data_IF_714517711827
#
_entry.id   IF_714517711827
#
_cell.length_a   1.000
_cell.length_b   1.000
_cell.length_c   1.000
_cell.angle_alpha   90.00
_cell.angle_beta   90.00
_cell.angle_gamma   90.00
#
_symmetry.space_group_name_H-M   'P 1'
#
loop_
_entity.id
_entity.type
_entity.pdbx_description
1 polymer ?
#
# COMPACT_ATOMS: atom_id res chain seq x y z
N UNK A 1 39.04 -12.57 16.91
CA UNK A 1 38.48 -12.06 17.26
C UNK A 1 37.44 -10.79 16.44
N UNK A 2 36.45 -10.95 15.78
CA UNK A 2 35.93 -10.14 14.58
C UNK A 2 34.58 -9.72 15.25
N UNK A 3 34.74 -8.43 15.74
CA UNK A 3 33.49 -7.92 15.97
C UNK A 3 32.34 -8.30 15.22
N UNK A 4 30.95 -8.54 15.35
CA UNK A 4 29.60 -8.79 14.11
C UNK A 4 29.33 -7.33 14.22
N UNK A 5 29.18 -7.20 12.80
CA UNK A 5 28.45 -5.72 12.25
C UNK A 5 27.12 -5.72 12.72
N UNK A 6 26.84 -4.27 13.48
CA UNK A 6 25.92 -3.89 14.13
C UNK A 6 25.08 -2.79 12.92
N UNK A 7 24.14 -3.96 12.55
CA UNK A 7 23.70 -3.27 11.22
C UNK A 7 21.88 -3.26 11.22
N UNK A 8 21.46 -3.44 12.07
CA UNK A 8 20.02 -3.12 12.08
C UNK A 8 19.62 -1.88 13.33
N UNK A 9 19.51 -0.92 12.83
CA UNK A 9 19.52 1.04 13.12
C UNK A 9 18.02 0.63 13.83
N UNK A 10 18.81 0.99 15.34
CA UNK A 10 17.58 0.85 16.68
C UNK A 10 16.54 2.09 16.02
N UNK A 11 15.38 1.49 16.34
CA UNK A 11 14.24 2.27 15.93
C UNK A 11 14.49 4.07 17.07
N UNK A 12 14.48 4.98 16.64
CA UNK A 12 14.01 6.36 17.47
C UNK A 12 13.27 6.57 17.68
N UNK A 13 13.05 7.31 18.76
CA UNK A 13 11.75 8.06 19.56
C UNK A 13 12.33 9.46 20.49
N UNK A 14 11.04 10.29 20.79
CA UNK A 14 11.25 10.80 21.68
C UNK A 14 12.01 10.28 23.12
N UNK A 15 12.76 11.47 23.26
CA UNK A 15 13.61 11.35 24.80
C UNK A 15 14.74 10.56 24.38
N UNK A 16 14.93 9.90 23.31
CA UNK A 16 16.26 8.85 22.69
C UNK A 16 17.88 10.08 22.55
N UNK A 17 18.55 9.79 22.77
CA UNK A 17 20.06 10.46 22.56
C UNK A 17 20.86 9.79 21.66
N UNK A 18 21.47 10.39 20.95
CA UNK A 18 21.81 9.40 19.93
C UNK A 18 22.31 10.19 18.36
N UNK A 19 23.90 10.05 18.21
CA UNK A 19 24.37 10.69 16.81
C UNK A 19 23.23 10.41 15.48
N UNK A 20 23.12 9.98 15.61
CA UNK A 20 21.94 9.58 14.82
C UNK A 20 20.82 10.53 14.43
N UNK A 21 20.25 11.01 15.72
CA UNK A 21 19.32 11.89 15.75
C UNK A 21 19.38 13.33 14.90
N UNK A 22 21.12 13.61 14.94
CA UNK A 22 22.12 14.82 14.29
C UNK A 22 21.04 14.40 12.81
N UNK A 23 21.76 13.44 11.99
CA UNK A 23 21.51 13.70 10.65
C UNK A 23 19.82 13.41 10.27
N UNK A 24 18.91 12.95 11.03
CA UNK A 24 17.39 12.63 10.74
C UNK A 24 17.07 14.39 10.89
N UNK A 25 17.95 15.12 11.74
CA UNK A 25 16.91 16.63 11.95
C UNK A 25 17.43 17.51 11.04
N UNK A 26 18.87 16.57 10.65
CA UNK A 26 19.34 17.74 9.10
C UNK A 26 18.92 17.38 8.02
N UNK A 27 18.37 16.33 7.80
CA UNK A 27 17.43 15.72 6.67
C UNK A 27 15.93 15.74 6.56
N UNK A 28 15.00 16.07 7.88
CA UNK A 28 13.89 16.54 7.83
C UNK A 28 14.35 18.16 7.68
N UNK A 29 15.37 18.95 8.32
CA UNK A 29 15.34 20.77 7.95
C UNK A 29 15.33 20.87 6.45
N UNK A 30 16.25 20.01 5.74
CA UNK A 30 16.83 19.85 4.27
C UNK A 30 15.37 19.59 3.79
N UNK A 31 14.42 18.71 4.02
CA UNK A 31 13.02 18.59 3.27
C UNK A 31 11.95 19.66 3.84
N UNK A 32 12.03 20.63 4.94
CA UNK A 32 11.19 21.39 5.17
C UNK A 32 10.53 20.78 6.14
N UNK A 33 10.53 20.32 7.25
CA UNK A 33 9.33 19.93 7.80
C UNK A 33 10.18 19.98 9.34
N UNK A 34 11.33 20.68 9.74
CA UNK A 34 11.86 21.37 10.56
C UNK A 34 12.39 22.73 10.36
N UNK A 35 12.36 24.10 11.45
CA UNK A 35 13.06 25.06 11.09
C UNK A 35 14.96 24.59 11.02
N UNK A 36 15.54 25.15 10.25
CA UNK A 36 16.57 25.56 10.42
C UNK A 36 17.11 26.28 11.97
N UNK A 37 18.40 25.83 12.11
CA UNK A 37 18.81 26.24 13.62
C UNK A 37 19.24 27.61 13.92
N UNK A 38 19.42 28.44 12.59
CA UNK A 38 19.37 29.82 12.62
C UNK A 38 18.31 30.73 13.14
N UNK A 39 16.98 30.13 13.62
CA UNK A 39 16.01 30.97 14.01
C UNK A 39 15.91 30.85 15.75
N UNK A 40 16.95 29.84 16.03
CA UNK A 40 17.37 30.12 17.31
C UNK A 40 18.21 30.66 18.14
N UNK A 41 19.04 31.79 17.38
CA UNK A 41 20.18 32.47 17.71
C UNK A 41 19.13 33.86 18.47
N UNK A 42 17.97 33.57 18.69
CA UNK A 42 17.33 34.60 19.27
C UNK A 42 16.34 34.31 20.74
N UNK A 43 16.47 33.15 21.45
CA UNK A 43 15.97 32.42 22.47
C UNK A 43 16.69 32.09 23.07
N UNK A 44 18.48 31.97 22.82
CA UNK A 44 19.36 31.59 23.82
C UNK A 44 18.97 29.95 24.40
N UNK A 45 18.05 29.09 23.99
CA UNK A 45 17.93 27.87 23.43
C UNK A 45 18.95 26.98 23.15
N UNK A 46 20.43 26.25 24.09
CA UNK A 46 20.88 25.26 23.73
C UNK A 46 20.07 24.12 23.16
N UNK A 47 20.24 24.26 21.87
CA UNK A 47 19.59 22.72 21.36
C UNK A 47 20.75 21.77 21.03
N UNK A 48 20.70 20.56 21.85
CA UNK A 48 21.19 19.53 22.04
C UNK A 48 21.27 18.65 20.53
N UNK A 49 21.55 18.85 19.34
CA UNK A 49 21.06 18.05 18.48
C UNK A 49 21.19 17.15 18.20
N UNK A 50 21.71 15.90 19.42
CA UNK A 50 21.99 14.67 19.74
C UNK A 50 20.35 14.14 20.31
N UNK A 51 19.54 14.61 20.76
CA UNK A 51 18.72 14.81 21.58
C UNK A 51 17.48 14.63 20.55
N UNK A 52 16.62 13.63 20.52
CA UNK A 52 15.12 13.41 19.67
C UNK A 52 14.07 14.21 20.81
N UNK A 53 13.90 15.57 20.27
CA UNK A 53 13.23 16.48 21.57
C UNK A 53 11.77 16.16 20.80
N UNK A 54 10.31 17.00 21.44
CA UNK A 54 9.37 17.11 21.19
C UNK A 54 9.30 17.72 19.75
N UNK A 55 10.03 18.88 19.44
CA UNK A 55 10.03 19.43 18.13
C UNK A 55 10.38 18.60 16.60
N UNK A 56 11.61 17.89 17.30
CA UNK A 56 11.78 16.53 16.25
C UNK A 56 10.80 15.56 16.33
N UNK A 57 10.11 15.24 16.82
CA UNK A 57 9.00 13.98 17.24
C UNK A 57 7.62 14.90 16.47
N UNK A 58 7.10 15.90 16.68
CA UNK A 58 6.64 16.75 15.51
C UNK A 58 6.76 16.65 14.24
N UNK A 59 7.98 16.97 13.52
CA UNK A 59 8.23 17.25 12.51
C UNK A 59 8.43 15.94 12.01
N UNK A 60 9.01 14.73 12.40
CA UNK A 60 8.77 13.20 12.53
C UNK A 60 7.65 12.89 11.88
N UNK A 61 6.59 13.19 12.76
CA UNK A 61 5.20 12.86 12.56
C UNK A 61 4.33 13.16 11.30
N UNK A 62 4.85 14.84 10.78
CA UNK A 62 4.65 15.40 9.72
C UNK A 62 5.32 14.52 8.61
N UNK A 63 6.30 14.45 8.43
CA UNK A 63 7.04 13.66 7.51
C UNK A 63 6.15 12.38 7.44
N UNK A 64 6.44 11.27 8.38
CA UNK A 64 5.28 10.29 8.12
C UNK A 64 4.01 10.64 7.44
N UNK A 65 3.51 11.78 7.61
CA UNK A 65 2.15 11.31 7.48
C UNK A 65 2.09 12.26 6.46
N UNK A 66 3.36 12.95 5.44
CA UNK A 66 3.14 13.35 4.51
C UNK A 66 3.72 12.40 3.50
N UNK A 67 4.31 11.40 3.80
CA UNK A 67 4.65 10.06 3.24
C UNK A 67 3.67 9.20 3.24
N UNK A 68 2.75 9.06 3.76
CA UNK A 68 1.71 8.16 4.11
C UNK A 68 2.56 6.67 4.57
N UNK A 69 3.05 7.18 5.54
CA UNK A 69 3.80 6.07 6.20
C UNK A 69 2.62 6.28 7.87
N UNK A 70 2.97 4.99 8.63
CA UNK A 70 2.38 4.93 10.34
C UNK A 70 3.00 6.37 11.18
N UNK A 71 2.12 7.03 11.15
CA UNK A 71 2.41 8.40 12.38
C UNK A 71 2.58 8.15 13.82
N UNK A 72 3.37 7.61 14.01
CA UNK A 72 4.02 7.00 15.62
C UNK A 72 4.84 8.18 16.30
N UNK A 73 5.40 8.41 15.45
CA UNK A 73 6.63 9.18 16.07
C UNK A 73 8.24 8.47 16.13
N UNK A 74 8.05 7.13 16.05
CA UNK A 74 8.82 6.48 15.45
C UNK A 74 10.16 6.64 14.35
N UNK A 75 11.53 7.12 14.61
CA UNK A 75 12.16 6.78 13.25
C UNK A 75 12.64 5.49 12.94
N UNK A 76 11.73 4.13 12.90
CA UNK A 76 12.12 3.12 12.14
C UNK A 76 12.77 2.61 10.38
N UNK A 77 12.73 1.29 10.66
CA UNK A 77 13.58 1.00 9.33
C UNK A 77 12.51 1.69 7.99
N UNK A 78 10.86 1.60 8.25
CA UNK A 78 10.44 2.45 7.03
C UNK A 78 11.00 4.02 7.13
N UNK A 79 10.60 4.80 8.44
CA UNK A 79 10.66 6.55 8.01
C UNK A 79 12.16 6.60 7.62
N UNK A 80 13.10 5.90 8.25
CA UNK A 80 14.94 5.57 7.80
C UNK A 80 14.82 5.30 6.41
N UNK A 81 14.42 4.68 5.56
CA UNK A 81 13.85 4.37 4.06
C UNK A 81 13.36 5.85 3.37
N UNK A 82 12.19 6.00 4.06
CA UNK A 82 11.48 7.19 3.03
C UNK A 82 12.46 8.56 3.29
N UNK A 83 12.99 8.77 4.42
CA UNK A 83 13.82 10.00 4.67
C UNK A 83 15.28 9.94 3.46
N UNK A 84 16.00 8.59 3.30
CA UNK A 84 16.98 8.67 2.34
C UNK A 84 16.31 8.36 0.85
N UNK A 85 15.25 8.29 0.77
CA UNK A 85 14.56 8.63 -0.42
C UNK A 85 14.08 9.66 -1.05
N UNK A 86 13.77 9.99 0.30
CA UNK A 86 13.15 12.38 0.20
C UNK A 86 14.37 12.52 -0.40
N UNK A 87 15.58 12.53 0.34
CA UNK A 87 16.70 13.03 -0.09
C UNK A 87 17.27 12.90 -1.38
N UNK A 88 16.86 12.55 -2.66
CA UNK A 88 17.20 12.17 -3.67
C UNK A 88 16.51 13.51 -4.91
N UNK A 89 16.84 13.88 -5.26
CA UNK A 89 16.57 15.14 -6.24
C UNK A 89 17.02 14.64 -7.69
N UNK A 90 15.74 14.46 -8.69
CA UNK A 90 16.25 14.65 -10.05
C UNK A 90 17.68 15.23 -10.35
N UNK A 91 18.41 14.78 -11.13
CA UNK A 91 19.82 15.20 -11.18
C UNK A 91 20.63 15.08 -10.52
N UNK A 92 20.60 14.58 -9.15
CA UNK A 92 21.36 14.69 -8.73
C UNK A 92 22.73 13.41 -8.40
N UNK A 93 21.84 12.34 -9.20
CA UNK A 93 21.97 11.06 -9.49
C UNK A 93 22.40 10.75 -11.10
N UNK A 94 23.07 10.02 -11.35
CA UNK A 94 22.03 8.65 -12.81
C UNK A 94 21.63 7.79 -12.00
N UNK A 95 20.49 7.62 -12.99
CA UNK A 95 19.03 6.99 -13.13
C UNK A 95 19.28 5.16 -13.88
N UNK A 96 19.51 4.51 -13.27
CA UNK A 96 19.12 3.28 -14.22
C UNK A 96 18.91 1.80 -13.57
N UNK A 97 18.11 1.07 -14.66
CA UNK A 97 18.17 -0.38 -13.86
C UNK A 97 19.69 -0.98 -13.43
N UNK A 98 19.05 -1.87 -12.22
CA UNK A 98 20.33 -2.35 -11.72
C UNK A 98 19.82 -3.60 -11.02
N UNK A 99 20.48 -5.33 -11.66
CA UNK A 99 20.16 -6.16 -10.95
C UNK A 99 20.57 -6.52 -9.80
N UNK A 100 19.31 -6.96 -8.90
CA UNK A 100 19.71 -7.53 -7.65
C UNK A 100 20.03 -5.92 -6.24
N UNK A 101 19.90 -5.06 -7.07
CA UNK A 101 20.00 -3.55 -6.22
C UNK A 101 19.47 -2.57 -6.89
N UNK A 102 17.47 -2.36 -6.86
CA UNK A 102 16.72 -1.82 -7.54
C UNK A 102 17.30 -0.57 -7.07
N UNK A 103 17.12 0.67 -7.26
CA UNK A 103 17.50 2.24 -7.36
C UNK A 103 15.87 2.90 -6.80
N UNK A 104 15.90 3.44 -5.49
CA UNK A 104 14.99 4.17 -4.95
C UNK A 104 15.23 5.39 -4.67
N UNK A 105 13.88 6.10 -5.27
CA UNK A 105 13.69 7.26 -4.28
C UNK A 105 13.16 8.66 -4.99
N UNK A 106 12.62 10.01 -4.39
CA UNK A 106 11.86 10.76 -5.14
C UNK A 106 12.22 11.03 -6.52
N UNK A 107 13.94 11.13 -6.38
CA UNK A 107 14.28 11.09 -7.69
C UNK A 107 14.25 10.11 -8.75
N UNK A 108 13.45 8.68 -8.99
CA UNK A 108 13.20 8.22 -9.36
C UNK A 108 11.64 8.43 -9.86
N UNK A 109 10.28 8.26 -8.90
CA UNK A 109 9.63 9.10 -8.99
C UNK A 109 9.53 10.17 -9.68
N UNK A 110 10.55 10.81 -9.68
CA UNK A 110 9.82 12.72 -10.54
C UNK A 110 10.41 11.77 -12.26
N UNK A 111 11.34 11.04 -12.58
CA UNK A 111 11.44 10.47 -13.49
C UNK A 111 10.05 9.49 -14.10
N UNK A 112 9.94 8.61 -12.99
CA UNK A 112 8.00 8.51 -13.79
C UNK A 112 7.51 9.03 -13.90
N UNK A 113 7.28 10.41 -12.87
CA UNK A 113 5.90 11.25 -13.62
C UNK A 113 6.02 11.54 -14.53
N UNK A 114 7.49 12.43 -14.94
CA UNK A 114 7.95 12.86 -16.37
C UNK A 114 7.57 11.80 -17.83
N UNK A 115 7.95 10.78 -17.50
CA UNK A 115 7.56 9.83 -18.54
C UNK A 115 6.28 9.53 -18.75
N UNK A 116 5.17 9.19 -17.68
CA UNK A 116 4.24 8.89 -17.55
C UNK A 116 3.47 10.29 -18.45
N UNK A 117 3.95 11.46 -17.97
CA UNK A 117 3.19 12.47 -18.69
C UNK A 117 3.85 13.07 -20.12
N UNK A 118 4.51 12.37 -20.65
CA UNK A 118 5.16 12.25 -21.70
C UNK A 118 4.67 10.97 -22.58
N UNK A 119 3.70 10.21 -21.52
CA UNK A 119 3.11 8.81 -22.82
C UNK A 119 3.83 7.99 -22.39
N UNK A 120 5.34 7.83 -22.44
CA UNK A 120 6.19 6.60 -22.08
C UNK A 120 5.78 5.59 -20.64
N UNK A 121 5.70 6.14 -19.68
CA UNK A 121 5.40 4.85 -18.78
C UNK A 121 4.31 5.34 -18.13
N UNK A 122 3.63 3.83 -17.74
CA UNK A 122 2.29 3.54 -18.20
C UNK A 122 2.05 2.91 -15.99
N UNK A 123 3.43 2.54 -15.61
CA UNK A 123 3.57 2.22 -14.52
C UNK A 123 3.03 3.06 -13.05
N UNK A 124 2.83 2.46 -11.97
CA UNK A 124 2.40 3.15 -10.64
C UNK A 124 3.64 4.29 -10.74
N UNK A 125 3.83 5.41 -10.73
CA UNK A 125 5.07 6.16 -9.80
C UNK A 125 5.29 5.54 -8.49
N UNK A 126 6.00 5.07 -8.70
CA UNK A 126 6.76 4.50 -7.04
C UNK A 126 7.90 4.50 -6.74
N UNK A 127 8.41 5.34 -7.16
CA UNK A 127 9.76 5.99 -6.87
C UNK A 127 10.75 4.68 -6.74
N UNK A 128 10.64 3.04 -7.57
CA UNK A 128 11.41 2.26 -7.79
C UNK A 128 11.80 1.99 -9.22
N UNK A 129 12.91 1.92 -9.57
CA UNK A 129 13.84 1.84 -11.04
C UNK A 129 13.96 0.61 -11.81
N UNK A 130 12.44 -0.07 -11.57
CA UNK A 130 12.55 -1.44 -12.19
C UNK A 130 12.46 -1.38 -14.21
N UNK A 131 12.37 -2.64 -14.55
CA UNK A 131 12.33 -3.00 -15.69
C UNK A 131 11.14 -1.93 -16.79
N UNK A 132 9.65 -1.55 -15.76
CA UNK A 132 9.08 -0.85 -16.32
C UNK A 132 9.58 0.73 -16.40
N UNK A 133 10.19 1.08 -16.03
CA UNK A 133 11.18 2.58 -15.70
C UNK A 133 12.41 2.36 -16.48
N UNK A 134 12.84 1.60 -16.73
CA UNK A 134 14.06 1.39 -17.48
C UNK A 134 13.64 1.12 -19.03
N UNK A 135 11.92 0.58 -19.50
CA UNK A 135 11.74 0.15 -20.86
C UNK A 135 10.70 1.42 -21.23
N UNK A 136 10.14 2.46 -20.23
CA UNK A 136 9.71 3.07 -20.28
C UNK A 136 10.81 4.82 -20.53
N UNK A 137 12.29 4.77 -20.50
CA UNK A 137 13.08 5.62 -20.26
C UNK A 137 13.59 5.17 -21.81
N UNK A 138 13.65 4.21 -22.22
CA UNK A 138 14.30 3.65 -23.45
C UNK A 138 13.36 3.91 -24.76
N UNK A 139 12.31 3.65 -24.34
CA UNK A 139 11.62 4.45 -25.40
C UNK A 139 11.15 5.77 -25.63
N UNK A 140 11.11 6.86 -24.14
CA UNK A 140 11.40 8.04 -24.68
C UNK A 140 12.93 8.07 -25.61
N UNK A 141 13.95 7.66 -25.08
CA UNK A 141 15.51 8.24 -25.56
C UNK A 141 15.36 8.01 -27.28
N UNK A 142 14.53 6.90 -27.65
CA UNK A 142 14.68 6.43 -28.80
C UNK A 142 13.48 7.49 -30.25
N UNK A 143 12.58 7.89 -29.57
CA UNK A 143 11.69 8.88 -29.88
C UNK A 143 11.97 10.30 -29.85
N UNK A 144 13.21 10.54 -28.82
CA UNK A 144 13.80 12.28 -28.83
C UNK A 144 15.39 11.77 -29.58
N UNK A 145 15.38 10.50 -30.08
CA UNK A 145 16.73 10.79 -31.13
C UNK A 145 18.20 10.68 -29.90
N UNK A 146 17.80 10.54 -29.06
CA UNK A 146 18.68 10.18 -28.00
C UNK A 146 19.29 8.74 -27.67
N UNK A 147 20.88 8.69 -27.48
CA UNK A 147 20.96 6.47 -27.35
C UNK A 147 20.30 6.30 -26.18
N UNK A 148 19.57 5.22 -27.01
CA UNK A 148 18.70 4.57 -25.95
C UNK A 148 19.21 3.27 -25.37
N UNK A 149 19.99 3.55 -24.40
CA UNK A 149 20.95 3.26 -23.35
C UNK A 149 19.89 2.55 -22.19
N UNK A 150 18.13 3.50 -21.77
CA UNK A 150 17.49 3.20 -20.34
C UNK A 150 18.25 3.83 -19.25
N UNK A 151 19.67 4.71 -19.46
CA UNK A 151 20.26 5.52 -18.16
C UNK A 151 19.67 7.02 -18.78
N UNK A 152 19.21 7.48 -17.25
CA UNK A 152 18.66 8.76 -16.87
C UNK A 152 20.00 9.68 -16.64
N UNK A 153 21.21 9.94 -17.72
CA UNK A 153 22.15 10.56 -17.45
C UNK A 153 21.98 12.17 -17.55
N UNK A 154 22.85 12.87 -17.77
CA UNK A 154 23.27 14.53 -18.00
C UNK A 154 22.16 14.99 -19.31
N UNK A 155 22.23 14.23 -20.63
CA UNK A 155 21.94 14.56 -21.81
C UNK A 155 20.33 13.94 -21.86
N UNK A 156 19.62 12.44 -21.46
CA UNK A 156 18.49 12.99 -21.07
C UNK A 156 17.23 13.37 -19.94
N UNK A 157 18.23 13.85 -19.09
CA UNK A 157 17.88 14.58 -18.38
C UNK A 157 17.58 15.90 -18.75
N UNK A 158 18.63 16.69 -19.46
CA UNK A 158 18.47 17.98 -20.52
C UNK A 158 16.99 18.15 -20.94
N UNK A 159 17.01 16.95 -22.38
CA UNK A 159 15.71 16.93 -22.75
C UNK A 159 14.74 16.70 -22.04
N UNK A 160 14.53 15.78 -21.18
CA UNK A 160 13.12 16.35 -20.42
C UNK A 160 12.55 16.74 -19.85
N UNK A 161 13.80 17.90 -19.23
CA UNK A 161 13.78 18.92 -18.69
C UNK A 161 13.08 20.07 -19.81
N UNK A 162 13.73 20.19 -20.91
CA UNK A 162 13.12 21.00 -21.81
C UNK A 162 11.13 20.66 -22.58
N UNK A 163 11.23 19.75 -22.44
CA UNK A 163 9.88 19.25 -22.73
C UNK A 163 8.97 19.43 -21.54
N UNK A 164 9.13 19.22 -20.49
CA UNK A 164 8.11 19.29 -19.18
C UNK A 164 7.32 20.38 -19.01
N UNK A 165 7.77 21.83 -19.75
CA UNK A 165 7.77 22.72 -19.32
C UNK A 165 5.77 22.96 -20.36
N UNK A 166 5.65 22.05 -21.12
CA UNK A 166 4.86 21.96 -22.03
C UNK A 166 3.49 20.79 -22.26
N UNK A 167 3.32 20.03 -21.25
CA UNK A 167 2.58 18.84 -20.98
C UNK A 167 2.14 18.61 -19.68
N UNK A 168 0.62 18.84 -19.48
CA UNK A 168 0.10 18.34 -18.67
C UNK A 168 -0.40 17.00 -19.08
N UNK A 169 -0.35 16.28 -18.64
CA UNK A 169 -1.13 15.04 -18.93
C UNK A 169 -1.94 14.69 -17.82
N UNK A 170 -2.96 13.52 -18.11
CA UNK A 170 -3.80 12.82 -17.06
C UNK A 170 -3.03 11.72 -16.52
N UNK A 171 -3.24 10.77 -15.39
CA UNK A 171 -2.85 9.24 -14.78
C UNK A 171 -3.21 8.27 -15.76
N UNK A 172 -2.03 7.78 -16.92
CA UNK A 172 -2.72 6.57 -17.59
C UNK A 172 -2.44 5.98 -16.91
N UNK A 173 -2.31 5.20 -15.81
CA UNK A 173 -2.49 4.53 -15.05
C UNK A 173 -3.48 4.47 -14.38
N UNK A 174 -4.12 4.87 -13.64
CA UNK A 174 -5.75 5.09 -13.31
C UNK A 174 -6.67 4.90 -14.14
N UNK A 175 -6.40 5.84 -15.81
CA UNK A 175 -6.89 5.54 -16.86
C UNK A 175 -7.33 3.73 -16.92
N UNK A 176 -6.04 2.80 -17.15
CA UNK A 176 -5.87 1.54 -17.48
C UNK A 176 -6.18 0.31 -16.25
N UNK A 177 -5.60 1.08 -14.54
CA UNK A 177 -6.73 0.27 -13.99
C UNK A 177 -8.09 0.24 -14.04
N UNK A 178 -8.73 1.46 -14.76
CA UNK A 178 -10.09 1.40 -14.54
C UNK A 178 -10.63 0.52 -16.06
N UNK A 179 -9.84 0.53 -16.88
CA UNK A 179 -10.02 0.11 -18.79
C UNK A 179 -10.10 -1.38 -18.18
N UNK A 180 -9.04 -1.70 -17.33
CA UNK A 180 -8.90 -3.35 -17.14
C UNK A 180 -9.78 -4.01 -16.38
N UNK A 181 -10.20 -3.20 -14.85
CA UNK A 181 -11.85 -3.70 -14.81
C UNK A 181 -12.81 -3.58 -15.41
N UNK A 182 -13.27 -2.80 -16.47
CA UNK A 182 -14.13 -2.82 -17.60
C UNK A 182 -14.51 -3.47 -18.54
N UNK A 183 -12.84 -3.76 -19.20
CA UNK A 183 -12.70 -4.85 -20.01
C UNK A 183 -13.10 -6.27 -19.54
N UNK A 184 -12.67 -6.48 -18.20
CA UNK A 184 -12.94 -7.89 -17.45
C UNK A 184 -14.44 -8.37 -17.51
N UNK A 185 -15.40 -7.37 -17.91
CA UNK A 185 -16.89 -7.10 -17.92
C UNK A 185 -17.40 -7.75 -16.73
N UNK A 186 -19.09 -7.61 -16.35
CA UNK A 186 -19.75 -7.46 -15.23
C UNK A 186 -19.90 -9.02 -14.52
N UNK A 187 -19.03 -9.45 -14.72
CA UNK A 187 -18.68 -11.09 -14.33
C UNK A 187 -17.58 -11.45 -13.52
N UNK A 188 -18.00 -12.42 -12.38
CA UNK A 188 -16.90 -12.67 -11.27
C UNK A 188 -16.52 -13.82 -11.76
N UNK A 189 -16.87 -15.07 -12.42
CA UNK A 189 -16.31 -16.02 -12.87
C UNK A 189 -15.07 -15.78 -13.68
N UNK A 190 -13.92 -16.65 -13.11
CA UNK A 190 -12.62 -16.47 -13.46
C UNK A 190 -11.81 -15.54 -13.21
N UNK A 191 -12.06 -15.05 -12.61
CA UNK A 191 -11.18 -13.63 -11.45
C UNK A 191 -10.63 -13.99 -10.86
N UNK A 192 -9.00 -13.65 -11.21
CA UNK A 192 -7.98 -14.46 -10.29
C UNK A 192 -7.95 -13.39 -9.00
N UNK A 193 -8.47 -14.09 -8.07
CA UNK A 193 -8.22 -13.04 -6.43
C UNK A 193 -6.92 -13.55 -5.51
N UNK A 194 -6.24 -12.74 -5.25
CA UNK A 194 -5.27 -13.14 -3.96
C UNK A 194 -5.51 -13.00 -2.59
N UNK A 195 -5.20 -13.97 -1.54
CA UNK A 195 -5.64 -13.46 -0.36
C UNK A 195 -5.08 -13.70 0.40
N UNK A 196 -4.41 -13.14 1.10
CA UNK A 196 -2.82 -13.05 1.45
C UNK A 196 -3.00 -12.40 2.96
N UNK A 197 -3.32 -13.87 3.81
CA UNK A 197 -3.36 -13.62 5.49
C UNK A 197 -1.72 -13.76 5.74
N UNK A 198 -1.71 -12.41 6.82
CA UNK A 198 -0.57 -12.05 7.21
C UNK A 198 -0.41 -12.99 8.30
N UNK A 199 1.23 -12.58 8.46
CA UNK A 199 1.78 -13.71 10.01
C UNK A 199 2.13 -14.56 9.06
N UNK A 200 2.26 -16.32 9.89
CA UNK A 200 2.90 -17.31 9.24
C UNK A 200 4.29 -17.84 9.58
N UNK A 201 3.82 -19.33 9.29
CA UNK A 201 5.29 -20.64 10.31
C UNK A 201 5.26 -19.80 11.73
N UNK A 202 6.39 -19.50 11.85
CA UNK A 202 7.17 -19.40 13.24
C UNK A 202 6.74 -18.28 13.74
N UNK A 203 5.56 -17.33 12.74
CA UNK A 203 5.00 -15.56 13.24
C UNK A 203 3.45 -15.66 13.57
N UNK A 204 2.96 -16.49 14.75
CA UNK A 204 2.33 -16.61 15.15
C UNK A 204 1.57 -15.03 15.23
N UNK A 205 2.37 -14.19 16.00
CA UNK A 205 1.55 -12.57 15.95
C UNK A 205 1.39 -12.91 17.67
N UNK A 206 0.13 -11.72 18.38
CA UNK A 206 -0.40 -12.30 19.78
C UNK A 206 -1.25 -13.37 19.18
N UNK A 207 -1.40 -13.90 20.75
CA UNK A 207 -2.07 -15.10 20.89
C UNK A 207 -3.37 -14.54 22.02
N UNK A 208 -4.55 -14.78 21.43
CA UNK A 208 -5.90 -13.90 22.36
C UNK A 208 -6.93 -15.18 23.08
N UNK A 209 -7.69 -14.68 24.08
CA UNK A 209 -7.94 -16.03 24.62
C UNK A 209 -9.86 -16.48 23.87
N UNK A 210 -10.18 -17.12 23.06
CA UNK A 210 -11.21 -17.12 23.30
C UNK A 210 -12.36 -18.45 23.36
N UNK A 211 -13.88 -18.65 23.27
CA UNK A 211 -14.31 -19.13 24.88
C UNK A 211 -14.13 -20.71 23.76
N UNK A 212 -13.26 -20.77 23.10
CA UNK A 212 -12.62 -22.28 22.46
C UNK A 212 -11.09 -22.78 23.29
N UNK A 213 -10.56 -21.78 23.65
CA UNK A 213 -9.49 -21.63 24.24
C UNK A 213 -8.52 -20.55 23.65
N UNK A 214 -7.47 -20.60 23.37
CA UNK A 214 -6.29 -20.05 22.56
C UNK A 214 -6.28 -19.50 21.10
N UNK A 215 -6.02 -18.77 20.81
CA UNK A 215 -6.08 -18.50 19.56
C UNK A 215 -5.03 -17.20 19.14
N UNK A 216 -4.19 -17.81 17.61
CA UNK A 216 -3.45 -16.82 17.56
C UNK A 216 -3.99 -16.03 16.45
N UNK A 217 -3.36 -14.91 16.56
CA UNK A 217 -3.43 -14.06 15.55
C UNK A 217 -3.19 -14.60 13.86
N UNK A 218 -1.95 -15.06 13.69
CA UNK A 218 -1.83 -15.97 12.47
C UNK A 218 -3.22 -17.12 12.19
N UNK A 219 -3.50 -17.56 13.12
CA UNK A 219 -4.80 -18.18 12.97
C UNK A 219 -6.39 -17.76 12.52
N UNK A 220 -6.49 -16.82 13.50
CA UNK A 220 -7.54 -15.53 13.12
C UNK A 220 -7.58 -15.11 11.70
N UNK A 221 -6.39 -14.48 11.37
CA UNK A 221 -6.23 -14.48 9.65
C UNK A 221 -6.04 -15.37 8.64
N UNK A 222 -6.09 -16.76 9.30
CA UNK A 222 -5.73 -17.71 8.30
C UNK A 222 -7.23 -18.70 8.25
N UNK A 223 -7.78 -18.34 9.25
CA UNK A 223 -9.84 -19.03 9.24
C UNK A 223 -10.07 -17.67 8.36
N UNK A 224 -10.04 -16.42 8.76
CA UNK A 224 -10.87 -15.32 7.61
C UNK A 224 -10.53 -15.52 6.13
N UNK A 225 -9.21 -16.10 5.83
CA UNK A 225 -8.75 -16.34 4.51
C UNK A 225 -9.77 -17.25 4.02
N UNK A 226 -9.41 -18.68 4.65
CA UNK A 226 -10.30 -19.67 4.10
C UNK A 226 -11.85 -19.58 3.98
N UNK A 227 -12.32 -18.67 4.95
CA UNK A 227 -13.61 -18.48 4.65
C UNK A 227 -14.25 -17.42 3.55
N UNK A 228 -13.27 -16.59 3.45
CA UNK A 228 -13.28 -15.62 2.15
C UNK A 228 -12.91 -16.30 0.86
N UNK A 229 -11.73 -17.09 0.72
CA UNK A 229 -11.34 -17.87 -0.49
C UNK A 229 -12.76 -18.89 -0.65
N UNK A 230 -13.29 -20.02 0.39
CA UNK A 230 -14.58 -20.76 0.28
C UNK A 230 -15.68 -19.86 -0.65
N UNK A 231 -15.67 -18.93 -0.25
CA UNK A 231 -17.04 -18.06 -0.54
C UNK A 231 -16.75 -17.43 -1.88
N UNK A 232 -15.72 -17.04 -2.43
CA UNK A 232 -15.52 -16.35 -3.90
C UNK A 232 -15.02 -17.63 -4.85
N UNK A 233 -14.61 -18.72 -4.37
CA UNK A 233 -14.82 -20.12 -5.29
C UNK A 233 -15.97 -20.41 -5.21
N UNK A 234 -17.05 -20.01 -4.35
CA UNK A 234 -18.05 -20.94 -4.77
C UNK A 234 -19.15 -19.97 -5.92
N UNK A 235 -18.93 -18.72 -6.03
CA UNK A 235 -18.93 -17.81 -6.92
C UNK A 235 -18.19 -18.17 -8.41
N UNK A 236 -17.33 -18.96 -8.23
CA UNK A 236 -16.77 -19.09 -9.56
C UNK A 236 -15.40 -18.33 -9.45
N UNK A 237 -14.94 -17.57 -9.12
CA UNK A 237 -14.01 -16.87 -9.13
C UNK A 237 -12.61 -17.86 -8.69
N UNK A 238 -11.39 -17.87 -9.26
CA UNK A 238 -10.29 -18.84 -8.86
C UNK A 238 -9.26 -17.76 -8.02
N UNK A 239 -9.70 -18.17 -6.85
CA UNK A 239 -8.72 -17.69 -5.71
C UNK A 239 -6.99 -18.59 -4.92
N UNK A 240 -6.35 -17.51 -4.83
CA UNK A 240 -5.25 -17.94 -4.18
C UNK A 240 -4.73 -17.85 -3.02
N UNK A 241 -4.28 -18.08 -2.26
CA UNK A 241 -3.44 -18.11 -0.86
C UNK A 241 -1.86 -17.51 -1.08
N UNK A 242 -1.72 -16.60 -0.39
CA UNK A 242 -0.23 -15.85 -1.06
C UNK A 242 0.54 -16.73 -0.40
N UNK A 243 0.25 -17.36 0.87
CA UNK A 243 1.50 -18.43 1.57
C UNK A 243 0.47 -19.89 1.96
N UNK A 244 1.49 -20.50 2.25
CA UNK A 244 0.64 -21.68 3.12
C UNK A 244 0.73 -21.57 4.58
N UNK A 245 0.30 -22.30 5.31
CA UNK A 245 0.48 -22.26 6.82
C UNK A 245 1.95 -21.59 7.59
N UNK A 246 2.58 -22.72 6.83
CA UNK A 246 3.89 -23.21 7.49
C UNK A 246 5.14 -22.46 7.35
N UNK A 247 4.67 -20.75 6.65
CA UNK A 247 5.62 -19.76 6.00
C UNK A 247 5.17 -18.77 6.25
N UNK A 248 5.73 -17.50 6.37
CA UNK A 248 5.86 -16.18 7.14
C UNK A 248 6.64 -15.58 5.46
N UNK A 249 6.00 -15.16 4.63
CA UNK A 249 6.88 -14.72 3.51
C UNK A 249 6.74 -13.26 4.03
N UNK A 250 7.86 -12.61 3.19
CA UNK A 250 8.07 -11.29 3.11
C UNK A 250 7.07 -10.18 2.48
N UNK A 251 6.87 -8.88 2.27
CA UNK A 251 5.54 -8.03 1.32
C UNK A 251 6.52 -8.74 0.07
N UNK A 252 7.90 -8.57 0.12
CA UNK A 252 8.08 -8.61 -0.99
C UNK A 252 7.87 -9.74 -2.51
N UNK A 253 7.97 -10.94 -1.41
CA UNK A 253 7.36 -12.47 -1.54
C UNK A 253 6.51 -12.54 -2.01
N UNK A 254 5.61 -11.91 -0.86
CA UNK A 254 3.85 -11.85 -1.28
C UNK A 254 3.50 -11.39 -2.44
N UNK A 255 4.25 -10.30 -2.73
CA UNK A 255 4.06 -9.43 -3.77
C UNK A 255 4.70 -10.30 -5.17
N UNK A 256 5.74 -10.77 -5.68
CA UNK A 256 6.17 -11.12 -6.46
C UNK A 256 5.39 -12.56 -6.87
N UNK A 257 4.82 -13.20 -5.79
CA UNK A 257 3.88 -14.48 -5.84
C UNK A 257 2.51 -14.02 -6.90
N UNK A 258 1.91 -12.91 -6.17
CA UNK A 258 0.91 -12.12 -6.48
C UNK A 258 1.05 -11.81 -7.98
N UNK A 259 2.01 -10.99 -8.29
CA UNK A 259 2.72 -10.98 -9.94
C UNK A 259 3.10 -11.95 -10.88
N UNK A 260 3.43 -13.01 -10.28
CA UNK A 260 3.71 -14.29 -10.80
C UNK A 260 2.60 -14.93 -11.40
N UNK A 261 1.21 -15.13 -10.29
CA UNK A 261 -0.20 -15.66 -10.52
C UNK A 261 -0.92 -14.60 -11.81
N UNK A 262 -0.67 -13.30 -12.11
CA UNK A 262 -1.65 -12.89 -12.83
C UNK A 262 -2.70 -12.54 -12.36
N UNK A 263 -2.54 -12.07 -10.83
CA UNK A 263 -3.91 -11.56 -10.52
C UNK A 263 -4.79 -10.78 -10.69
N UNK A 264 -6.20 -10.21 -10.61
CA UNK A 264 -6.72 -9.67 -11.82
C UNK A 264 -7.09 -8.45 -9.66
N UNK A 265 -6.75 -8.98 -8.74
CA UNK A 265 -6.67 -8.18 -7.34
C UNK A 265 -6.09 -9.25 -6.54
N UNK A 266 -5.60 -8.26 -5.33
CA UNK A 266 -5.07 -8.93 -3.95
C UNK A 266 -5.64 -8.20 -3.01
N UNK A 267 -5.91 -8.86 -1.73
CA UNK A 267 -6.49 -9.02 -0.70
C UNK A 267 -6.05 -9.25 0.19
N UNK A 268 -5.10 -8.32 1.01
CA UNK A 268 -4.42 -8.18 2.01
C UNK A 268 -5.06 -8.76 3.51
N UNK A 269 -5.02 -9.14 4.45
CA UNK A 269 -5.38 -9.45 5.49
C UNK A 269 -4.58 -9.16 6.76
N UNK A 270 -4.48 -8.34 7.24
CA UNK A 270 -3.88 -7.92 9.00
C UNK A 270 -4.84 -7.67 10.02
N UNK A 271 -3.50 -7.96 11.13
CA UNK A 271 -4.44 -7.22 12.69
C UNK A 271 -3.22 -6.17 13.06
N UNK A 272 -3.63 -5.43 13.61
CA UNK A 272 -3.08 -4.56 14.39
C UNK A 272 -2.45 -4.76 15.36
N UNK A 273 -1.57 -4.48 16.22
CA UNK A 273 -1.18 -4.31 17.49
C UNK A 273 -0.47 -2.84 17.88
N UNK A 274 -1.15 -2.31 19.29
CA UNK A 274 -0.71 -0.96 19.46
C UNK A 274 -0.56 -1.02 20.85
N UNK A 275 0.73 -0.27 21.21
CA UNK A 275 0.56 -0.04 22.57
C UNK A 275 -0.24 0.56 23.48
N UNK A 276 -1.21 1.54 23.28
CA UNK A 276 -2.40 2.00 23.73
C UNK A 276 -3.86 1.17 23.68
N UNK A 277 -4.04 0.71 24.52
CA UNK A 277 -5.13 -0.16 24.27
C UNK A 277 -6.43 0.49 24.26
N UNK A 278 -6.66 1.43 23.63
CA UNK A 278 -7.82 2.53 23.06
C UNK A 278 -7.47 2.43 21.32
N UNK A 279 -6.87 1.86 20.98
CA UNK A 279 -6.81 2.04 19.40
C UNK A 279 -7.28 0.29 19.07
N UNK A 280 -8.76 0.83 18.19
CA UNK A 280 -9.77 -0.09 17.98
C UNK A 280 -10.28 0.07 16.96
N UNK A 281 -10.59 -0.74 16.26
CA UNK A 281 -11.03 -0.62 14.83
C UNK A 281 -10.86 -1.32 13.61
N UNK A 282 -11.22 -1.43 12.22
CA UNK A 282 -10.95 -1.93 10.82
C UNK A 282 -10.26 -0.26 10.35
N UNK A 283 -9.49 -0.95 9.31
CA UNK A 283 -8.54 0.07 8.48
C UNK A 283 -8.60 -0.62 7.12
N UNK A 284 -8.90 0.32 5.78
CA UNK A 284 -8.60 -0.30 5.05
C UNK A 284 -7.53 0.78 3.89
N UNK A 285 -6.67 0.08 3.33
CA UNK A 285 -4.97 0.83 2.37
C UNK A 285 -4.84 0.24 1.44
N UNK A 286 -5.25 1.39 0.62
CA UNK A 286 -4.42 1.47 -0.65
C UNK A 286 -3.31 2.32 -1.17
N UNK A 287 -2.69 1.49 -2.50
CA UNK A 287 -1.51 2.69 -2.88
C UNK A 287 -1.72 4.23 -3.09
N UNK A 288 -1.16 4.62 -2.78
CA UNK A 288 -1.44 6.36 -2.59
C UNK A 288 0.24 7.32 -1.88
N UNK A 289 0.68 7.94 -2.58
CA UNK A 289 1.90 8.34 -2.58
C UNK A 289 1.46 9.95 -2.24
N UNK A 290 2.74 10.91 -1.92
CA UNK A 290 2.98 12.39 -1.91
C UNK A 290 3.12 12.86 -3.37
N UNK A 291 3.32 12.24 -4.20
CA UNK A 291 3.14 12.59 -5.65
C UNK A 291 2.01 12.46 -6.40
N UNK A 292 0.61 12.27 -6.05
CA UNK A 292 -0.25 11.96 -6.61
C UNK A 292 -0.73 10.94 -7.12
N UNK A 293 0.28 10.38 -6.88
CA UNK A 293 -0.19 8.76 -8.08
C UNK A 293 -1.13 7.65 -6.56
N UNK A 294 -1.88 7.38 -7.45
CA UNK A 294 -2.74 6.85 -6.25
C UNK A 294 -3.73 5.88 -7.11
N UNK A 295 -3.64 4.48 -7.22
CA UNK A 295 -4.33 3.30 -7.11
C UNK A 295 -6.11 3.52 -7.02
N UNK A 296 -6.73 3.93 -8.49
CA UNK A 296 -7.72 4.45 -8.64
C UNK A 296 -9.01 2.99 -8.22
N UNK A 297 -9.19 2.20 -8.44
CA UNK A 297 -9.29 0.73 -8.25
C UNK A 297 -9.57 -0.01 -6.57
N UNK A 298 -7.79 0.07 -6.31
CA UNK A 298 -7.62 -0.08 -4.69
C UNK A 298 -8.25 0.56 -4.15
N UNK A 299 -8.04 2.06 -4.19
CA UNK A 299 -9.46 3.20 -3.49
C UNK A 299 -10.70 2.54 -3.36
N UNK A 300 -11.38 2.83 -4.25
CA UNK A 300 -12.64 2.37 -4.79
C UNK A 300 -13.15 0.96 -4.13
N UNK A 301 -12.04 -0.40 -3.92
CA UNK A 301 -12.34 -1.37 -3.28
C UNK A 301 -12.16 -1.20 -2.03
N UNK A 302 -10.92 -0.19 -1.53
CA UNK A 302 -10.73 -0.10 0.12
C UNK A 302 -12.13 0.93 0.88
N UNK A 303 -12.31 1.95 -0.14
CA UNK A 303 -13.73 2.20 0.02
C UNK A 303 -14.97 1.39 0.43
N UNK A 304 -15.12 0.51 -0.28
CA UNK A 304 -16.12 -0.74 -0.26
C UNK A 304 -16.04 -1.73 0.73
N UNK A 305 -14.72 -2.06 0.94
CA UNK A 305 -14.62 -3.16 1.73
C UNK A 305 -14.56 -2.39 3.27
N UNK A 306 -14.68 -1.67 3.46
CA UNK A 306 -14.21 -0.61 5.06
C UNK A 306 -16.36 -0.34 5.34
N UNK A 307 -16.46 0.34 3.76
CA UNK A 307 -18.34 0.24 4.24
C UNK A 307 -18.79 -1.42 4.70
N UNK A 308 -18.53 -1.98 3.71
CA UNK A 308 -19.31 -3.11 4.12
C UNK A 308 -18.82 -4.22 5.52
N UNK A 309 -17.76 -4.16 5.37
CA UNK A 309 -16.95 -4.57 7.19
C UNK A 309 -17.25 -3.74 8.09
N UNK A 310 -17.29 -2.33 8.40
CA UNK A 310 -17.92 -1.92 9.39
C UNK A 310 -19.39 -1.79 10.16
N UNK A 311 -20.35 -1.99 8.43
CA UNK A 311 -21.74 -2.09 8.74
C UNK A 311 -21.93 -3.65 9.59
N UNK A 312 -21.35 -4.41 8.89
CA UNK A 312 -21.86 -6.28 9.20
C UNK A 312 -21.05 -6.36 10.40
N UNK A 313 -20.05 -5.59 11.05
CA UNK A 313 -19.33 -5.93 12.31
C UNK A 313 -19.21 -5.08 13.79
N UNK A 314 -20.21 -4.07 13.13
CA UNK A 314 -19.72 -2.86 14.47
C UNK A 314 -18.22 -2.60 15.09
N UNK A 315 -17.58 -2.80 14.28
CA UNK A 315 -16.51 -2.49 14.35
C UNK A 315 -15.88 -0.84 14.39
N UNK A 316 -14.77 -0.07 15.18
CA UNK A 316 -15.08 1.04 14.44
C UNK A 316 -14.83 1.38 13.22
N UNK A 317 -15.26 2.27 12.98
CA UNK A 317 -14.92 2.95 11.27
C UNK A 317 -13.52 3.62 11.40
N UNK A 318 -12.02 3.35 11.61
CA UNK A 318 -10.90 3.52 11.18
C UNK A 318 -10.48 4.54 9.81
N UNK A 319 -11.48 4.15 8.48
CA UNK A 319 -11.61 5.22 7.00
C UNK A 319 -10.45 4.09 6.37
N UNK A 320 -10.62 4.83 5.16
CA UNK A 320 -9.92 4.24 4.31
C UNK A 320 -8.45 5.50 4.37
N UNK A 321 -7.38 4.41 3.75
CA UNK A 321 -6.01 5.35 3.50
C UNK A 321 -5.30 5.10 2.24
N UNK A 322 -4.42 5.96 1.51
CA UNK A 322 -3.33 5.83 0.66
C UNK A 322 -1.99 5.32 1.91
N UNK A 323 -1.41 4.85 1.38
CA UNK A 323 -0.04 4.51 2.12
C UNK A 323 1.23 4.16 0.52
N UNK A 324 2.21 4.09 1.02
CA UNK A 324 3.30 3.65 0.33
C UNK A 324 4.07 2.07 0.65
N UNK A 325 3.14 1.51 1.18
CA UNK A 325 3.91 -0.27 1.90
C UNK A 325 4.17 -0.58 0.69
N UNK A 326 5.23 -1.78 0.93
CA UNK A 326 5.88 -2.41 -0.31
C UNK A 326 5.09 -3.71 -1.29
N UNK A 327 4.06 -3.78 0.24
CA UNK A 327 3.26 -5.09 -0.97
C UNK A 327 2.34 -4.16 -1.45
N UNK A 328 1.72 -2.43 -0.95
CA UNK A 328 1.27 -2.00 -2.08
C UNK A 328 1.71 -1.36 -3.44
N UNK A 329 2.88 -0.74 -2.94
CA UNK A 329 3.65 -0.78 -3.79
C UNK A 329 3.67 -1.91 -5.25
N UNK A 330 4.56 -2.93 -4.92
CA UNK A 330 5.33 -3.64 -5.82
C UNK A 330 4.67 -4.58 -6.53
N UNK A 331 3.05 -5.16 -6.03
CA UNK A 331 2.10 -5.26 -6.69
C UNK A 331 1.50 -4.14 -8.00
N UNK A 332 1.71 -5.18 -8.86
CA UNK A 332 1.03 -4.86 -10.43
C UNK A 332 -0.48 -4.89 -10.80
N UNK A 333 -1.32 -5.22 -9.63
CA UNK A 333 -2.78 -5.16 -9.58
C UNK A 333 -3.12 -4.44 -8.55
N UNK A 334 -4.33 -3.86 -9.02
CA UNK A 334 -5.57 -3.16 -7.60
C UNK A 334 -4.42 -3.98 -6.25
N UNK A 335 -4.14 -3.46 -5.36
CA UNK A 335 -4.08 -4.39 -4.06
C UNK A 335 -4.71 -3.32 -2.41
N UNK A 336 -5.49 -4.26 -1.69
CA UNK A 336 -5.50 -3.57 -0.79
C UNK A 336 -5.61 -4.39 0.56
N UNK A 337 -5.27 -3.36 1.18
CA UNK A 337 -5.20 -4.34 2.84
C UNK A 337 -5.89 -3.90 3.40
N UNK A 338 -6.50 -5.09 4.96
CA UNK A 338 -7.89 -4.85 5.62
C UNK A 338 -6.87 -4.73 6.69
N UNK A 339 -6.89 -3.90 7.08
CA UNK A 339 -6.46 -4.42 9.46
C UNK A 339 -7.37 -4.49 9.97
N UNK A 340 -8.07 -5.41 9.99
CA UNK A 340 -9.56 -6.42 10.15
C UNK A 340 -9.75 -6.07 11.59
N UNK A 341 -8.85 -5.46 12.06
CA UNK A 341 -9.03 -4.79 14.12
C UNK A 341 -8.02 -4.93 14.76
N UNK A 342 -7.71 -4.34 15.96
CA UNK A 342 -6.73 -4.40 16.82
C UNK A 342 -6.72 -5.43 18.30
N UNK A 343 -6.18 -6.92 17.94
CA UNK A 343 -5.83 -7.79 18.73
C UNK A 343 -5.69 -7.45 20.54
N UNK A 344 -4.67 -5.93 20.07
CA UNK A 344 -4.30 -5.90 21.75
C UNK A 344 -5.41 -4.90 22.25
N UNK A 345 -6.39 -4.62 21.57
CA UNK A 345 -7.55 -4.05 22.26
C UNK A 345 -8.37 -5.02 22.34
N UNK A 346 -8.97 -4.94 23.64
CA UNK A 346 -10.17 -6.00 24.38
C UNK A 346 -11.54 -6.36 23.79
N UNK A 347 -11.83 -5.07 23.27
CA UNK A 347 -13.39 -5.20 22.27
C UNK A 347 -13.07 -6.33 21.30
N UNK A 348 -12.06 -5.35 20.32
CA UNK A 348 -11.53 -5.86 18.76
C UNK A 348 -11.39 -7.65 19.14
N UNK A 349 -10.57 -7.60 20.18
CA UNK A 349 -10.04 -9.41 20.25
C UNK A 349 -11.16 -10.13 20.53
N UNK A 350 -12.55 -9.54 20.85
CA UNK A 350 -13.22 -10.17 22.17
C UNK A 350 -14.02 -10.34 20.46
N UNK A 351 -14.61 -9.80 19.56
CA UNK A 351 -15.12 -9.79 18.44
C UNK A 351 -14.09 -10.95 17.45
N UNK A 352 -13.17 -10.38 17.33
CA UNK A 352 -12.09 -11.21 16.61
C UNK A 352 -11.64 -12.86 16.77
N UNK A 353 -11.87 -12.99 17.62
CA UNK A 353 -11.85 -14.50 18.18
C UNK A 353 -13.32 -15.49 17.80
N UNK A 354 -14.23 -14.61 17.98
CA UNK A 354 -15.38 -15.13 17.61
C UNK A 354 -15.88 -15.60 15.99
N UNK A 355 -16.53 -16.84 15.32
CA UNK A 355 -16.58 -17.08 14.53
C UNK A 355 -17.33 -16.28 13.34
N UNK A 356 -18.28 -16.10 13.95
CA UNK A 356 -19.66 -15.08 13.51
C UNK A 356 -18.90 -13.81 12.95
N UNK A 357 -18.23 -13.18 13.51
CA UNK A 357 -17.29 -12.09 13.03
C UNK A 357 -16.25 -12.37 12.13
N UNK A 358 -15.53 -13.24 12.18
CA UNK A 358 -14.82 -13.31 10.91
C UNK A 358 -15.98 -14.06 9.76
N UNK A 359 -16.86 -14.09 9.85
CA UNK A 359 -17.90 -15.23 8.97
C UNK A 359 -18.64 -13.23 8.34
N UNK A 360 -18.78 -12.40 8.81
CA UNK A 360 -19.30 -11.24 8.82
C UNK A 360 -18.66 -10.29 7.87
N UNK A 361 -16.87 -10.43 8.40
CA UNK A 361 -15.56 -9.38 7.64
C UNK A 361 -15.86 -10.02 6.26
N UNK A 362 -15.61 -11.97 6.33
CA UNK A 362 -15.90 -12.10 5.26
C UNK A 362 -16.61 -12.20 3.82
N UNK A 363 -18.11 -12.08 4.71
CA UNK A 363 -18.84 -11.32 3.66
C UNK A 363 -18.94 -10.42 3.22
N UNK A 364 -18.48 -9.46 4.24
CA UNK A 364 -18.21 -7.43 3.32
C UNK A 364 -17.41 -7.39 2.86
N UNK A 365 -16.09 -8.36 2.67
CA UNK A 365 -14.81 -7.99 1.80
C UNK A 365 -15.80 -8.80 0.10
N UNK A 366 -16.34 -9.55 0.50
CA UNK A 366 -17.06 -10.77 -0.48
C UNK A 366 -18.35 -9.22 -1.51
N UNK A 367 -18.86 -9.08 -0.63
CA UNK A 367 -19.76 -7.81 -0.80
C UNK A 367 -18.98 -7.08 -1.37
N UNK A 368 -18.15 -6.08 -1.32
CA UNK A 368 -17.27 -5.33 -1.63
C UNK A 368 -16.57 -5.43 -3.00
N UNK A 369 -16.49 -6.49 -3.34
CA UNK A 369 -15.33 -7.26 -4.36
C UNK A 369 -16.70 -7.66 -5.53
N UNK A 370 -17.89 -8.00 -5.05
CA UNK A 370 -19.34 -7.99 -5.90
C UNK A 370 -19.57 -7.00 -6.73
N UNK A 371 -19.72 -5.45 -5.73
CA UNK A 371 -19.77 -4.23 -6.17
C UNK A 371 -18.84 -3.88 -6.68
N UNK A 372 -17.47 -3.80 -7.16
CA UNK A 372 -16.28 -3.61 -7.58
C UNK A 372 -16.95 -4.22 -9.43
N UNK A 373 -17.04 -4.93 -9.53
CA UNK A 373 -17.72 -5.84 -10.48
C UNK A 373 -18.82 -5.94 -11.20
N UNK A 374 -19.51 -5.87 -10.31
CA UNK A 374 -21.23 -5.73 -11.07
C UNK A 374 -21.71 -4.83 -11.03
N UNK A 375 -21.84 -3.45 -10.09
CA UNK A 375 -22.25 -2.18 -10.15
C UNK A 375 -21.61 -1.66 -11.36
N UNK A 376 -22.34 -1.38 -12.20
CA UNK A 376 -22.50 -0.10 -13.30
C UNK A 376 -22.11 1.03 -12.94
N UNK A 377 -21.47 2.03 -13.99
CA UNK A 377 -21.40 3.64 -13.66
C UNK A 377 -22.62 4.30 -12.91
N UNK A 378 -23.80 4.35 -13.31
CA UNK A 378 -24.65 5.16 -12.45
C UNK A 378 -24.91 4.46 -11.21
N UNK A 379 -24.62 3.33 -10.80
CA UNK A 379 -25.47 2.71 -8.94
C UNK A 379 -24.59 3.98 -8.67
N UNK A 380 -25.17 3.94 -7.57
CA UNK A 380 -25.16 4.97 -6.17
C UNK A 380 -23.59 4.09 -5.75
N UNK A 381 -22.37 5.23 -5.26
CA UNK A 381 -21.31 4.62 -4.70
C UNK A 381 -21.95 4.63 -3.33
N UNK A 382 -23.10 5.03 -3.13
CA UNK A 382 -23.31 4.64 -1.50
C UNK A 382 -24.46 3.72 -0.82
N UNK A 383 -24.22 3.47 0.29
CA UNK A 383 -24.88 2.29 1.01
C UNK A 383 -24.33 1.38 1.19
N UNK A 384 -24.50 0.45 1.96
CA UNK A 384 -24.47 -1.24 2.08
C UNK A 384 -25.69 -1.66 1.17
N UNK A 385 -25.23 -3.12 0.11
CA UNK A 385 -25.72 -4.03 -0.18
C UNK A 385 -26.13 -5.32 1.12
N UNK A 386 -27.21 -5.79 1.02
CA UNK A 386 -27.46 -7.03 1.18
C UNK A 386 -27.26 -8.04 0.38
N UNK A 387 -27.09 -9.71 0.25
CA UNK A 387 -26.59 -10.41 -0.28
C UNK A 387 -27.63 -10.83 -1.15
N UNK A 388 -29.01 -10.05 -0.30
CA UNK A 388 -30.06 -10.77 -1.69
C UNK A 388 -29.77 -10.06 -2.40
N UNK A 389 -29.93 -8.21 -2.37
CA UNK A 389 -29.85 -7.27 -3.51
C UNK A 389 -28.40 -7.51 -4.45
N UNK A 390 -27.45 -7.93 -4.13
CA UNK A 390 -26.18 -8.46 -5.04
C UNK A 390 -26.41 -9.64 -5.55
N UNK A 391 -27.03 -10.32 -5.00
CA UNK A 391 -27.41 -11.98 -5.64
C UNK A 391 -28.43 -11.48 -7.01
N UNK A 392 -29.63 -10.61 -6.83
CA UNK A 392 -30.40 -10.12 -7.62
C UNK A 392 -29.86 -9.21 -8.55
N UNK A 393 -28.85 -8.33 -8.51
CA UNK A 393 -28.27 -8.28 -9.73
C UNK A 393 -27.45 -8.54 -10.26
N UNK A 394 -26.70 -9.58 -10.00
CA UNK A 394 -26.19 -10.77 -10.47
C UNK A 394 -26.51 -11.85 -11.54
N UNK A 395 -28.01 -12.22 -10.93
CA UNK A 395 -29.28 -12.82 -11.84
C UNK A 395 -29.67 -11.81 -13.01
N UNK A 396 -29.53 -10.79 -12.41
CA UNK A 396 -30.16 -9.89 -13.72
C UNK A 396 -29.16 -9.17 -15.04
N UNK A 397 -27.85 -9.33 -14.84
CA UNK A 397 -26.81 -9.22 -15.56
C UNK A 397 -26.71 -10.41 -16.36
N UNK A 398 -26.67 -11.51 -15.64
CA UNK A 398 -26.67 -12.85 -16.18
C UNK A 398 -27.99 -12.71 -17.32
N UNK A 399 -28.65 -12.50 -17.55
CA UNK A 399 -30.16 -12.48 -18.09
C UNK A 399 -30.11 -11.72 -19.33
N UNK A 400 -29.33 -10.45 -18.47
CA UNK A 400 -29.09 -9.64 -19.71
C UNK A 400 -28.13 -9.54 -20.75
N UNK A 401 -27.02 -10.26 -20.17
CA UNK A 401 -25.92 -10.65 -21.17
C UNK A 401 -26.83 -12.37 -22.16
N UNK A 402 -27.34 -12.95 -21.99
CA UNK A 402 -27.68 -13.79 -22.34
C UNK A 402 -29.14 -13.47 -23.73
N UNK A 403 -29.24 -12.80 -23.75
CA UNK A 403 -30.29 -11.66 -24.51
C UNK A 403 -29.35 -11.30 -25.30
N UNK A 404 -28.47 -10.90 -25.39
CA UNK A 404 -27.44 -9.93 -26.43
C UNK A 404 -26.38 -10.72 -27.27
N UNK A 405 -26.75 -12.09 -26.53
CA UNK A 405 -25.84 -13.28 -27.39
C UNK A 405 -26.59 -14.31 -28.48
N UNK A 406 -27.75 -13.91 -28.54
CA UNK A 406 -28.48 -14.40 -29.66
C UNK A 406 -28.83 -13.61 -30.95
#
# INVERSE_FOLDING_TARGET
MSRPHRGDGEALRRGDRNAAVTDIRASLTALGHLDGADADLNTGRHVAFDVFDEELDHAVRAFQQHRGLLVDGIVGEATNRALREASYRLGARTLHHQFGAPMYGDDVATLQARLQDLGFYTGLVDGYFGLQTHNGLMSYQREYGLYADGICGPETLRSLYFLSSRVTGGSLHAIREEELVRRSGPKLSGKRIIIDPGRGGNDHGLIAHGSAGPISESDILWDLASRLEGRMTAIGMETFLSRPTNRSPSDHERAATANAVGADLMISLRCETQASPSASGVASFHFGNSHGSVSTIGRNLADFIQREVVARTGLRDCRTHGRTWDLLRLTRMPTVQVDVGYISNPHDRELLVTTQTRDAIAEGILAAVKRLYLLGKNDRPTGTFTFAELLAHELAVEQAGRVTGS
#
